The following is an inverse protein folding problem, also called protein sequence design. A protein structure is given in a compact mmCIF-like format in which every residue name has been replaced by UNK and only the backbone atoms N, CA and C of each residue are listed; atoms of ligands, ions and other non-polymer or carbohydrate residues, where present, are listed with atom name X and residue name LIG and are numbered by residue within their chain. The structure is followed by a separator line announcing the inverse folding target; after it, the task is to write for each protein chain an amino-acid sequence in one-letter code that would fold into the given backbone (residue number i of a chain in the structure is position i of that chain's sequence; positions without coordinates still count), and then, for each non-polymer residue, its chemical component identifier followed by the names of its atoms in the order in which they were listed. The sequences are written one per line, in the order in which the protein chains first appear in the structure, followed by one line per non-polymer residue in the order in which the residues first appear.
data_IF_069154962619
#
_entry.id   IF_069154962619
#
_cell.length_a   1.000
_cell.length_b   1.000
_cell.length_c   1.000
_cell.angle_alpha   90.00
_cell.angle_beta   90.00
_cell.angle_gamma   90.00
#
_symmetry.space_group_name_H-M   'P 1'
#
loop_
_entity.id
_entity.type
_entity.pdbx_description
1 polymer ?
#
# COMPACT_ATOMS: atom_id res chain seq x y z
N UNK A 1 14.25 -0.94 -5.13
CA UNK A 1 12.72 -0.40 -4.08
C UNK A 1 12.16 0.70 -5.04
N UNK A 2 12.44 1.39 -5.48
CA UNK A 2 11.52 2.70 -6.26
C UNK A 2 11.29 2.23 -7.80
N UNK A 3 10.92 1.21 -8.13
CA UNK A 3 10.82 0.36 -9.33
C UNK A 3 9.50 -0.59 -9.30
N UNK A 4 8.85 -0.63 -9.70
CA UNK A 4 7.58 -0.94 -10.21
C UNK A 4 7.89 -2.14 -10.22
N UNK A 5 8.95 -3.01 -11.20
CA UNK A 5 8.84 -4.05 -10.73
C UNK A 5 9.59 -4.94 -9.66
N UNK A 6 9.79 -3.95 -8.49
CA UNK A 6 10.25 -4.73 -6.86
C UNK A 6 8.69 -5.02 -5.77
N UNK A 7 7.50 -4.51 -6.35
CA UNK A 7 6.51 -5.35 -5.65
C UNK A 7 6.12 -6.98 -6.74
N UNK A 8 5.93 -7.94 -6.08
CA UNK A 8 5.28 -9.06 -6.27
C UNK A 8 4.04 -8.72 -6.04
N UNK A 9 3.42 -7.83 -7.24
CA UNK A 9 2.00 -7.63 -7.39
C UNK A 9 0.57 -9.00 -7.52
N UNK A 10 1.31 -9.98 -7.69
CA UNK A 10 0.35 -11.17 -7.73
C UNK A 10 0.22 -11.77 -6.62
N UNK A 11 1.89 -12.01 -6.08
CA UNK A 11 1.44 -12.51 -4.23
C UNK A 11 0.53 -11.82 -3.35
N UNK A 12 1.12 -10.25 -3.59
CA UNK A 12 -0.39 -9.27 -3.14
C UNK A 12 -1.60 -9.66 -3.34
N UNK A 13 -2.15 -9.82 -4.45
CA UNK A 13 -3.79 -9.58 -4.70
C UNK A 13 -4.08 -11.36 -4.23
N UNK A 14 -3.24 -12.09 -4.35
CA UNK A 14 -3.51 -13.69 -4.13
C UNK A 14 -3.73 -13.75 -2.32
N UNK A 15 -2.84 -12.49 -1.52
CA UNK A 15 -2.77 -13.02 -0.28
C UNK A 15 -4.63 -11.52 0.02
N UNK A 16 -4.58 -10.87 -0.66
CA UNK A 16 -5.92 -10.11 -0.22
C UNK A 16 -6.64 -11.17 -0.81
N UNK A 17 -6.93 -11.79 -1.64
CA UNK A 17 -7.90 -12.59 -1.86
C UNK A 17 -8.33 -14.00 -1.11
N UNK A 18 -7.17 -14.39 -0.73
CA UNK A 18 -6.96 -15.59 0.87
C UNK A 18 -7.51 -14.55 2.18
N UNK A 19 -7.38 -13.59 2.09
CA UNK A 19 -7.96 -12.76 3.07
C UNK A 19 -9.68 -12.86 3.25
N UNK A 20 -9.65 -11.96 2.09
CA UNK A 20 -11.19 -11.92 1.91
C UNK A 20 -12.32 -12.93 1.90
N UNK A 21 -11.86 -14.19 1.45
CA UNK A 21 -11.81 -15.74 1.43
C UNK A 21 -12.33 -15.99 3.05
N UNK A 22 -11.22 -15.75 3.63
CA UNK A 22 -11.23 -16.60 5.54
C UNK A 22 -10.17 -15.13 6.06
N UNK A 23 -10.80 -14.13 6.45
CA UNK A 23 -9.98 -13.29 7.45
C UNK A 23 -9.76 -13.80 8.67
N UNK A 24 -10.05 -15.27 9.07
CA UNK A 24 -9.52 -15.60 10.52
C UNK A 24 -8.28 -16.45 10.22
N UNK A 25 -8.11 -16.73 9.53
CA UNK A 25 -7.07 -17.86 8.74
C UNK A 25 -5.88 -17.36 8.61
N UNK A 26 -5.34 -16.04 8.26
CA UNK A 26 -4.48 -15.67 8.34
C UNK A 26 -3.39 -15.49 9.47
N UNK A 27 -2.25 -15.07 9.38
CA UNK A 27 -1.47 -14.89 10.55
C UNK A 27 -1.59 -14.19 11.43
N UNK A 28 -1.93 -13.91 12.61
CA UNK A 28 -2.61 -12.84 13.41
C UNK A 28 -1.15 -12.50 13.80
N UNK A 29 -0.92 -11.05 13.81
CA UNK A 29 0.21 -10.13 14.67
C UNK A 29 0.30 -10.83 15.70
N UNK A 30 1.60 -11.06 15.75
CA UNK A 30 1.66 -12.21 17.39
C UNK A 30 1.84 -10.99 18.67
N UNK A 31 0.64 -11.23 18.96
CA UNK A 31 0.02 -10.33 20.30
C UNK A 31 -1.34 -10.15 20.93
N UNK A 32 -2.01 -9.87 19.91
CA UNK A 32 -3.10 -10.00 19.22
C UNK A 32 -3.97 -10.98 20.15
N UNK A 33 -4.71 -11.29 21.45
CA UNK A 33 -4.86 -11.85 21.84
C UNK A 33 -6.55 -11.61 22.07
N UNK A 34 -7.56 -12.26 21.25
CA UNK A 34 -9.22 -12.06 21.28
C UNK A 34 -9.49 -13.57 22.54
N UNK A 35 -9.49 -12.46 23.29
CA UNK A 35 -10.76 -13.83 24.28
C UNK A 35 -11.48 -14.32 23.76
N UNK A 36 -11.55 -15.86 24.06
CA UNK A 36 -12.52 -16.32 23.51
C UNK A 36 -13.59 -16.37 24.21
N UNK A 37 -14.19 -15.67 24.68
CA UNK A 37 -15.25 -15.36 25.45
C UNK A 37 -16.81 -14.72 24.41
N UNK A 38 -17.55 -15.21 23.84
CA UNK A 38 -19.06 -14.83 23.43
C UNK A 38 -19.64 -16.13 22.66
N UNK A 39 -20.44 -17.31 23.66
CA UNK A 39 -21.14 -17.93 22.40
C UNK A 39 -22.95 -18.04 21.77
N UNK A 40 -22.66 -15.88 21.19
CA UNK A 40 -23.34 -15.53 20.30
C UNK A 40 -22.97 -15.53 18.96
N UNK A 41 -23.28 -15.69 17.74
CA UNK A 41 -22.72 -14.85 16.49
C UNK A 41 -22.62 -13.36 16.44
N UNK A 42 -21.66 -13.05 16.91
CA UNK A 42 -21.41 -11.34 16.77
C UNK A 42 -20.92 -11.81 15.48
N UNK A 43 -21.21 -10.43 14.83
CA UNK A 43 -21.18 -10.40 13.47
C UNK A 43 -20.12 -9.29 13.51
N UNK A 44 -18.60 -9.80 13.31
CA UNK A 44 -17.59 -9.13 13.43
C UNK A 44 -17.12 -8.77 11.71
N UNK A 45 -16.82 -7.31 11.76
CA UNK A 45 -16.85 -6.82 10.85
C UNK A 45 -14.84 -6.60 10.78
N UNK A 46 -14.64 -7.30 9.40
CA UNK A 46 -12.89 -7.18 9.53
C UNK A 46 -12.58 -6.42 8.35
N UNK A 47 -11.58 -5.80 9.11
CA UNK A 47 -11.18 -4.74 7.77
C UNK A 47 -9.46 -5.06 7.73
N UNK A 48 -8.75 -5.07 6.31
CA UNK A 48 -8.19 -4.71 5.70
C UNK A 48 -7.47 -3.45 5.62
N UNK A 49 -5.81 -3.16 5.36
CA UNK A 49 -5.74 -1.70 5.10
C UNK A 49 -4.14 -2.09 4.40
N UNK A 50 -4.33 -1.95 3.45
CA UNK A 50 -3.22 -2.55 2.35
C UNK A 50 -2.61 -0.68 2.03
N UNK A 51 -1.35 -0.86 2.08
CA UNK A 51 -0.80 0.34 2.08
C UNK A 51 0.87 0.13 1.18
N UNK A 52 0.79 1.59 0.51
CA UNK A 52 1.94 1.29 -0.50
C UNK A 52 2.43 2.79 -1.39
N UNK A 53 3.04 2.92 -1.94
CA UNK A 53 3.38 3.99 -2.96
C UNK A 53 2.94 3.72 -4.23
N UNK A 54 3.14 2.75 -4.81
CA UNK A 54 2.82 2.51 -6.87
C UNK A 54 0.83 1.23 -6.20
N UNK A 55 0.67 1.38 -5.18
CA UNK A 55 -0.49 0.28 -5.89
C UNK A 55 -1.85 0.73 -6.90
N UNK A 56 -2.02 1.88 -7.24
CA UNK A 56 -2.78 2.08 -7.69
C UNK A 56 -2.62 2.07 -9.64
N UNK A 57 -1.68 1.98 -10.07
CA UNK A 57 -1.61 1.11 -11.04
C UNK A 57 -1.47 -0.33 -11.65
N UNK A 58 -2.28 -1.19 -10.75
CA UNK A 58 -1.84 -2.34 -10.65
C UNK A 58 -3.39 -2.96 -10.84
N UNK A 59 -4.43 -2.92 -11.98
CA UNK A 59 -5.81 -2.81 -11.61
C UNK A 59 -6.38 -3.87 -10.71
N UNK A 60 -5.78 -5.48 -11.16
CA UNK A 60 -6.22 -6.33 -10.70
C UNK A 60 -6.31 -6.42 -8.87
N UNK A 61 -5.22 -5.23 -7.93
CA UNK A 61 -5.75 -5.06 -7.06
C UNK A 61 -6.34 -4.14 -6.52
N UNK A 62 -6.77 -2.95 -7.24
CA UNK A 62 -7.74 -2.31 -7.32
C UNK A 62 -9.16 -2.76 -7.16
N UNK A 63 -9.52 -3.61 -8.08
CA UNK A 63 -10.85 -4.12 -8.15
C UNK A 63 -10.96 -4.77 -7.13
N UNK A 64 -10.12 -5.04 -5.89
CA UNK A 64 -10.90 -5.69 -4.64
C UNK A 64 -10.56 -4.05 -3.55
N UNK A 65 -10.21 -3.37 -4.08
CA UNK A 65 -10.17 -1.69 -2.60
C UNK A 65 -11.80 -1.32 -2.64
N UNK A 66 -12.46 -1.65 -1.53
CA UNK A 66 -13.39 -0.79 -1.51
C UNK A 66 -13.56 0.79 -1.26
N UNK A 67 -12.09 1.09 -0.53
CA UNK A 67 -12.04 2.35 -0.57
C UNK A 67 -10.62 2.55 -1.10
N UNK A 68 -9.88 3.90 -0.99
CA UNK A 68 -8.63 4.01 -1.79
C UNK A 68 -8.42 5.57 -1.49
N UNK A 69 -7.33 5.67 -0.65
CA UNK A 69 -6.92 7.07 -0.41
C UNK A 69 -5.47 7.32 -0.81
N UNK A 70 -4.99 8.68 -1.36
CA UNK A 70 -4.01 8.78 -1.70
C UNK A 70 -3.35 9.92 -1.51
N UNK A 71 -2.54 9.78 -0.33
CA UNK A 71 -1.55 10.71 0.86
C UNK A 71 0.01 11.79 -0.45
N UNK A 72 -0.65 12.72 -0.78
CA UNK A 72 0.06 13.87 -1.21
C UNK A 72 1.06 14.98 -0.49
N UNK A 73 1.84 14.72 -0.84
CA UNK A 73 2.95 15.43 -0.11
C UNK A 73 3.61 16.14 -1.08
N UNK A 74 3.53 17.87 -0.43
CA UNK A 74 4.16 18.03 -1.59
C UNK A 74 6.32 18.08 -1.93
N UNK A 75 6.78 18.96 -2.55
CA UNK A 75 7.96 18.09 -3.44
C UNK A 75 8.90 18.70 -1.88
N UNK A 76 8.69 19.94 -1.17
CA UNK A 76 10.22 20.43 -0.46
C UNK A 76 9.50 19.62 0.62
N UNK A 77 9.06 18.93 0.95
CA UNK A 77 8.40 18.77 2.24
C UNK A 77 8.83 16.59 2.50
N UNK A 78 8.61 16.27 0.56
CA UNK A 78 8.51 15.43 0.76
C UNK A 78 10.20 14.88 0.51
N UNK A 79 10.83 15.85 0.03
CA UNK A 79 12.23 15.90 -0.05
C UNK A 79 12.76 15.98 1.03
N UNK A 80 12.60 16.72 2.32
CA UNK A 80 13.00 16.60 3.57
C UNK A 80 12.71 15.41 4.65
N UNK A 81 11.62 15.02 4.14
CA UNK A 81 11.56 13.54 5.13
C UNK A 81 12.60 12.54 4.63
N UNK A 82 12.53 12.58 3.01
CA UNK A 82 13.56 11.23 2.38
C UNK A 82 14.31 11.35 2.93
N UNK A 83 15.17 12.65 3.01
CA UNK A 83 16.37 12.86 3.56
C UNK A 83 16.69 12.91 5.07
N UNK A 84 15.71 12.59 5.46
CA UNK A 84 15.81 12.15 7.18
C UNK A 84 15.83 10.83 7.13
N UNK A 85 15.35 9.97 6.18
CA UNK A 85 14.89 8.62 6.88
C UNK A 85 16.04 7.56 6.31
N UNK A 86 16.16 6.87 7.40
CA UNK A 86 17.58 5.75 6.70
C UNK A 86 16.92 4.09 6.17
N UNK A 87 17.41 4.51 4.95
CA UNK A 87 17.44 3.22 3.82
C UNK A 87 18.40 2.25 4.45
N UNK A 88 18.00 0.79 4.06
CA UNK A 88 18.95 0.13 3.90
C UNK A 88 19.92 -0.08 2.92
N UNK A 89 20.03 0.76 1.87
CA UNK A 89 20.60 1.23 0.42
C UNK A 89 20.64 2.72 0.84
N UNK A 90 22.00 3.32 0.73
CA UNK A 90 21.81 5.03 1.07
C UNK A 90 21.37 5.17 -0.15
N UNK A 91 20.48 6.37 -0.57
CA UNK A 91 20.39 6.93 -1.94
C UNK A 91 21.41 7.52 -2.33
N UNK A 92 21.95 7.43 -3.49
CA UNK A 92 23.02 8.42 -4.25
C UNK A 92 22.51 9.76 -4.40
N UNK A 93 23.49 10.58 -4.38
CA UNK A 93 23.31 12.08 -4.56
C UNK A 93 22.53 12.30 -6.12
N UNK A 94 21.54 13.31 -5.73
CA UNK A 94 20.48 13.39 -6.77
C UNK A 94 19.31 12.69 -7.45
N UNK A 95 19.23 11.20 -5.94
CA UNK A 95 18.20 9.77 -6.51
C UNK A 95 16.95 10.66 -6.60
N UNK A 96 16.95 11.67 -5.33
CA UNK A 96 15.25 12.20 -5.43
C UNK A 96 14.89 12.59 -6.22
N UNK A 97 15.96 13.58 -7.20
CA UNK A 97 15.31 15.11 -8.03
C UNK A 97 15.29 14.00 -9.34
N UNK A 98 16.35 13.04 -9.84
CA UNK A 98 16.43 12.66 -10.71
C UNK A 98 15.76 11.40 -10.87
N UNK A 99 15.22 10.51 -10.03
CA UNK A 99 14.72 9.17 -9.90
C UNK A 99 13.04 9.52 -9.20
N UNK A 100 13.22 9.55 -7.66
CA UNK A 100 11.88 9.17 -6.97
C UNK A 100 10.80 9.94 -7.40
N UNK A 101 11.32 11.61 -7.54
CA UNK A 101 10.12 12.70 -7.74
C UNK A 101 9.34 12.39 -9.20
N UNK A 102 10.65 12.37 -10.22
CA UNK A 102 10.01 12.16 -11.61
C UNK A 102 8.92 10.98 -11.71
N UNK A 103 9.27 9.76 -11.03
CA UNK A 103 8.59 8.24 -10.93
C UNK A 103 7.07 8.57 -10.18
N UNK A 104 7.06 9.42 -9.08
CA UNK A 104 6.01 10.30 -8.06
C UNK A 104 4.79 10.43 -9.57
N UNK A 105 5.47 11.60 -9.76
CA UNK A 105 4.57 12.35 -10.90
C UNK A 105 4.28 11.63 -12.03
N UNK A 106 4.59 10.99 -12.57
CA UNK A 106 4.43 9.68 -13.75
C UNK A 106 3.41 8.48 -13.17
N UNK A 107 3.48 8.49 -11.56
CA UNK A 107 2.76 7.50 -11.43
C UNK A 107 1.26 8.27 -10.91
N UNK A 108 1.35 9.07 -10.51
CA UNK A 108 0.13 10.22 -10.10
C UNK A 108 -0.63 10.48 -11.49
N UNK A 109 0.44 10.60 -12.81
CA UNK A 109 -0.77 10.86 -14.18
C UNK A 109 -1.23 9.58 -14.53
N UNK A 110 -0.58 8.38 -14.34
CA UNK A 110 -1.02 7.18 -14.98
C UNK A 110 -2.18 6.67 -13.94
N UNK A 111 -2.47 7.31 -12.80
CA UNK A 111 -3.37 7.24 -11.69
C UNK A 111 -4.79 7.78 -12.82
N UNK A 112 -4.09 9.28 -12.47
CA UNK A 112 -5.28 10.27 -13.63
C UNK A 112 -5.90 9.68 -14.95
N UNK A 113 -4.91 9.07 -15.75
CA UNK A 113 -5.32 8.42 -16.79
C UNK A 113 -6.43 7.33 -16.82
N UNK A 114 -6.27 6.59 -15.53
CA UNK A 114 -7.05 5.39 -15.42
C UNK A 114 -7.77 5.49 -14.70
N UNK A 115 -8.31 6.94 -14.44
CA UNK A 115 -9.86 7.35 -13.31
C UNK A 115 -9.62 6.41 -12.76
N UNK A 116 -8.74 6.59 -12.06
CA UNK A 116 -9.07 5.85 -10.24
C UNK A 116 -9.05 6.88 -9.22
N UNK A 117 -10.70 6.43 -8.73
CA UNK A 117 -11.08 7.73 -7.68
C UNK A 117 -10.52 7.47 -6.13
N UNK A 118 -9.72 8.10 -5.81
CA UNK A 118 -9.26 8.37 -4.67
C UNK A 118 -9.84 9.41 -3.59
N UNK A 119 -10.07 9.48 -2.63
CA UNK A 119 -9.93 10.12 -1.30
C UNK A 119 -8.67 10.72 -0.94
#
# INVERSE_FOLDING_TARGET
WDVLDSLDMEAMVSTVRAWSENPVKLPRSPGVNVTPGSKEPAIYIHILVIEGFLLYNYKPLIDLLDIRYHLAVPYNECKRRRRTRNYSVPDPPGLFDGHVWPLYLKHGKEMEDSGVDVV
#
